data_IF_508353315194
#
_entry.id   IF_508353315194
#
_cell.length_a   1.000
_cell.length_b   1.000
_cell.length_c   1.000
_cell.angle_alpha   90.00
_cell.angle_beta   90.00
_cell.angle_gamma   90.00
#
_symmetry.space_group_name_H-M   'P 1'
#
loop_
_entity.id
_entity.type
_entity.pdbx_description
1 polymer ?
#
# COMPACT_ATOMS: atom_id res chain seq x y z
N UNK A 1 29.96 -53.70 24.64
CA UNK A 1 31.52 -54.05 24.37
C UNK A 1 31.75 -54.76 22.38
N UNK A 2 32.03 -53.59 21.57
CA UNK A 2 33.66 -53.73 21.84
C UNK A 2 33.86 -54.52 20.42
N UNK A 3 34.56 -54.09 19.71
CA UNK A 3 35.71 -52.95 18.70
C UNK A 3 35.55 -53.06 17.38
N UNK A 4 35.39 -51.33 17.55
CA UNK A 4 36.84 -50.92 16.36
C UNK A 4 36.57 -51.24 14.78
N UNK A 5 36.54 -50.75 14.11
CA UNK A 5 37.17 -49.96 12.86
C UNK A 5 38.07 -48.99 12.87
N UNK A 6 38.73 -48.93 13.07
CA UNK A 6 40.20 -47.76 12.54
C UNK A 6 40.56 -48.05 10.93
N UNK A 7 41.10 -46.99 10.28
CA UNK A 7 41.84 -46.61 9.64
C UNK A 7 40.90 -46.57 7.75
N UNK A 8 41.12 -45.88 7.16
CA UNK A 8 42.44 -45.34 6.82
C UNK A 8 41.55 -44.27 5.91
N UNK A 9 42.26 -42.67 6.33
CA UNK A 9 42.16 -41.27 5.57
C UNK A 9 42.82 -41.46 4.07
N UNK A 10 42.28 -40.64 2.90
CA UNK A 10 43.29 -40.62 1.94
C UNK A 10 42.89 -41.22 0.43
N UNK A 11 42.10 -40.35 -0.08
CA UNK A 11 41.68 -40.77 -1.78
C UNK A 11 41.31 -39.47 -1.99
N UNK A 12 42.13 -38.46 -2.79
CA UNK A 12 40.93 -37.36 -3.36
C UNK A 12 40.06 -37.32 -3.72
N UNK A 13 38.99 -36.78 -3.89
CA UNK A 13 37.78 -36.36 -5.17
C UNK A 13 37.87 -34.62 -4.78
N UNK A 14 38.42 -34.78 -5.81
CA UNK A 14 37.91 -32.86 -6.58
C UNK A 14 36.94 -33.31 -7.55
N UNK A 15 35.61 -32.54 -6.79
CA UNK A 15 34.33 -32.23 -7.74
C UNK A 15 34.02 -31.32 -6.98
N UNK A 16 34.26 -30.04 -7.81
CA UNK A 16 33.18 -28.85 -7.50
C UNK A 16 32.22 -28.55 -7.46
N UNK A 17 31.83 -28.13 -6.04
CA UNK A 17 30.66 -28.01 -5.61
C UNK A 17 30.63 -26.40 -5.40
N UNK A 18 30.12 -25.81 -6.87
CA UNK A 18 29.96 -24.22 -6.95
C UNK A 18 28.49 -24.04 -7.59
N UNK A 19 27.51 -22.80 -7.08
CA UNK A 19 26.37 -22.34 -7.38
C UNK A 19 25.28 -22.94 -6.92
N UNK A 20 25.27 -21.85 -6.08
CA UNK A 20 23.65 -21.50 -4.96
C UNK A 20 23.22 -20.64 -6.47
N UNK A 21 21.85 -20.62 -7.03
CA UNK A 21 21.26 -19.60 -7.33
C UNK A 21 19.67 -20.10 -7.44
N UNK A 22 18.82 -19.83 -6.41
CA UNK A 22 17.34 -20.25 -7.18
C UNK A 22 16.90 -19.07 -7.72
N UNK A 23 17.19 -18.58 -8.31
CA UNK A 23 16.57 -17.19 -9.11
C UNK A 23 15.15 -16.68 -8.64
N UNK A 24 15.20 -16.09 -7.97
CA UNK A 24 14.26 -15.44 -7.32
C UNK A 24 13.78 -14.29 -8.27
N UNK A 25 13.12 -14.82 -9.53
CA UNK A 25 12.69 -13.60 -10.05
C UNK A 25 11.90 -12.67 -9.60
N UNK A 26 12.21 -11.28 -9.67
CA UNK A 26 11.38 -10.12 -9.27
C UNK A 26 10.32 -9.94 -10.31
N UNK A 27 9.29 -10.21 -9.22
CA UNK A 27 7.73 -9.86 -9.81
C UNK A 27 7.76 -8.18 -9.80
N UNK A 28 7.84 -8.19 -11.37
CA UNK A 28 7.40 -6.62 -11.27
C UNK A 28 5.79 -6.50 -10.98
N UNK A 29 5.82 -5.29 -10.23
CA UNK A 29 4.13 -5.12 -10.01
C UNK A 29 4.51 -4.21 -11.02
N UNK A 30 3.15 -4.54 -12.11
CA UNK A 30 2.59 -3.41 -12.89
C UNK A 30 1.72 -2.48 -12.26
N UNK A 31 2.85 -1.33 -12.32
CA UNK A 31 1.68 -0.06 -11.61
C UNK A 31 0.96 0.07 -12.58
N UNK A 32 -0.49 -0.10 -12.10
CA UNK A 32 -1.52 -0.50 -12.38
C UNK A 32 -2.20 1.02 -12.41
N UNK A 33 -2.48 1.86 -13.45
CA UNK A 33 -2.88 3.17 -13.78
C UNK A 33 -4.08 3.10 -12.66
N UNK A 34 -3.95 4.13 -11.93
CA UNK A 34 -5.32 4.60 -10.91
C UNK A 34 -6.79 4.82 -12.11
N UNK A 35 -7.46 4.48 -12.02
CA UNK A 35 -9.08 4.20 -12.18
C UNK A 35 -9.82 5.78 -12.47
N UNK A 36 -9.62 6.66 -13.59
CA UNK A 36 -10.50 7.52 -13.64
C UNK A 36 -11.83 7.60 -13.30
N UNK A 37 -11.90 8.70 -12.21
CA UNK A 37 -13.33 8.95 -11.86
C UNK A 37 -13.36 8.51 -10.80
N UNK A 38 -14.85 8.03 -10.42
CA UNK A 38 -15.07 7.24 -8.87
C UNK A 38 -15.11 5.89 -8.97
N UNK A 39 -14.43 5.33 -7.93
CA UNK A 39 -14.42 3.77 -7.78
C UNK A 39 -14.29 3.15 -6.35
N UNK A 40 -14.56 2.21 -6.57
CA UNK A 40 -14.75 1.18 -5.50
C UNK A 40 -13.76 0.10 -5.03
N UNK A 41 -12.79 0.52 -3.81
CA UNK A 41 -11.83 -0.64 -3.53
C UNK A 41 -12.17 -0.98 -2.29
N UNK A 42 -12.36 -2.65 -1.83
CA UNK A 42 -12.49 -3.05 -0.50
C UNK A 42 -11.52 -3.85 -0.22
N UNK A 43 -11.13 -3.87 0.83
CA UNK A 43 -10.62 -5.19 1.83
C UNK A 43 -10.74 -5.28 3.39
N UNK A 44 -9.85 -6.76 3.09
CA UNK A 44 -10.61 -7.21 4.83
C UNK A 44 -9.31 -7.44 5.24
N UNK A 45 -9.51 -5.80 6.37
CA UNK A 45 -8.33 -5.73 7.23
C UNK A 45 -8.33 -6.29 8.97
N UNK A 46 -8.46 -7.18 9.43
CA UNK A 46 -8.28 -7.75 10.66
C UNK A 46 -9.33 -8.21 11.27
N UNK A 47 -10.41 -8.57 9.95
CA UNK A 47 -11.90 -9.54 10.18
C UNK A 47 -12.71 -7.89 10.47
N UNK A 48 -12.57 -6.74 9.92
CA UNK A 48 -13.57 -5.90 9.30
C UNK A 48 -13.11 -5.56 7.75
N UNK A 49 -14.40 -5.45 6.92
CA UNK A 49 -13.95 -4.93 5.83
C UNK A 49 -13.79 -3.37 5.65
N UNK A 50 -13.01 -3.28 5.11
CA UNK A 50 -13.19 -1.59 4.66
C UNK A 50 -13.00 -1.36 3.25
N UNK A 51 -14.19 -0.27 2.59
CA UNK A 51 -14.25 -0.42 1.57
C UNK A 51 -14.32 1.05 1.35
N UNK A 52 -13.37 1.92 -0.18
CA UNK A 52 -13.64 2.95 0.05
C UNK A 52 -13.82 2.99 -1.40
N UNK A 53 -14.66 4.55 -1.52
CA UNK A 53 -15.16 5.13 -2.87
C UNK A 53 -14.33 6.06 -2.85
N UNK A 54 -13.25 5.89 -4.18
CA UNK A 54 -12.20 7.15 -3.75
C UNK A 54 -12.40 8.12 -5.53
N UNK A 55 -11.93 9.06 -5.40
CA UNK A 55 -11.87 10.17 -6.67
C UNK A 55 -10.50 10.18 -6.46
N UNK A 56 -9.55 10.02 -7.43
CA UNK A 56 -8.42 10.58 -7.41
C UNK A 56 -7.73 11.43 -8.78
N UNK A 57 -7.48 12.46 -8.31
CA UNK A 57 -7.11 13.70 -9.27
C UNK A 57 -5.46 13.74 -9.10
N UNK A 58 -4.74 13.25 -10.23
CA UNK A 58 -3.42 13.15 -10.52
C UNK A 58 -2.46 14.66 -11.90
N UNK A 59 -1.66 14.99 -11.64
CA UNK A 59 -1.16 15.60 -12.28
C UNK A 59 -0.45 14.72 -13.63
N UNK A 60 -0.50 15.33 -15.14
CA UNK A 60 0.00 14.66 -16.01
C UNK A 60 1.52 14.26 -15.62
N UNK A 61 2.29 14.74 -14.81
CA UNK A 61 3.52 13.79 -13.95
C UNK A 61 3.17 12.55 -12.96
N UNK A 62 2.13 12.02 -13.06
CA UNK A 62 1.53 11.49 -12.39
C UNK A 62 1.42 11.96 -10.38
N UNK A 63 2.10 12.83 -10.10
CA UNK A 63 1.89 13.36 -9.02
C UNK A 63 0.35 13.83 -8.00
N UNK A 64 -0.01 13.46 -6.66
CA UNK A 64 -1.25 13.62 -6.67
C UNK A 64 -1.50 14.97 -6.57
N UNK A 65 -2.63 15.42 -6.93
CA UNK A 65 -3.26 16.83 -7.29
C UNK A 65 -4.30 16.68 -5.68
N UNK A 66 -4.97 16.13 -5.74
CA UNK A 66 -6.48 15.72 -4.74
C UNK A 66 -6.55 14.46 -4.86
N UNK A 67 -7.29 13.45 -3.68
CA UNK A 67 -7.73 12.70 -3.43
C UNK A 67 -9.11 12.66 -2.20
N UNK A 68 -10.20 12.07 -2.85
CA UNK A 68 -11.38 12.12 -2.20
C UNK A 68 -11.70 10.58 -2.05
N UNK A 69 -11.45 9.90 -0.67
CA UNK A 69 -12.66 9.00 -0.30
C UNK A 69 -13.47 9.07 0.75
N UNK A 70 -14.45 8.30 0.48
CA UNK A 70 -15.20 7.73 1.35
C UNK A 70 -15.37 6.68 2.31
N UNK A 71 -14.96 6.71 3.23
CA UNK A 71 -14.64 4.87 3.77
C UNK A 71 -15.58 4.67 4.80
N UNK A 72 -15.66 3.10 4.72
CA UNK A 72 -16.71 2.40 5.37
C UNK A 72 -16.43 1.46 5.72
N UNK A 73 -15.86 0.96 6.94
CA UNK A 73 -15.73 0.30 7.96
C UNK A 73 -16.75 -0.54 8.98
N UNK A 74 -16.88 -1.78 8.53
CA UNK A 74 -17.65 -3.13 8.84
C UNK A 74 -17.10 -3.94 9.19
N UNK A 75 -17.28 -4.29 11.04
CA UNK A 75 -16.82 -5.41 11.17
C UNK A 75 -16.94 -5.14 12.77
N UNK A 76 -15.02 -5.07 13.40
CA UNK A 76 -14.87 -4.84 14.77
C UNK A 76 -15.64 -3.63 15.06
N UNK A 77 -15.39 -2.35 14.47
CA UNK A 77 -16.34 -1.35 14.53
C UNK A 77 -16.75 -0.54 12.97
N UNK A 78 -17.74 0.01 13.40
CA UNK A 78 -18.50 0.36 12.33
C UNK A 78 -18.53 2.00 11.89
N UNK A 79 -17.80 2.16 11.43
CA UNK A 79 -17.75 3.63 10.98
C UNK A 79 -17.67 3.50 9.15
N UNK A 80 -18.10 5.16 9.32
CA UNK A 80 -18.16 5.86 8.04
C UNK A 80 -17.30 7.13 8.29
N UNK A 81 -16.31 7.54 7.43
CA UNK A 81 -15.71 8.36 7.13
C UNK A 81 -14.91 9.31 6.12
N UNK A 82 -14.84 10.54 5.99
CA UNK A 82 -14.35 11.28 5.09
C UNK A 82 -13.04 11.53 4.61
N UNK A 83 -12.36 11.18 3.75
CA UNK A 83 -11.12 11.23 3.64
C UNK A 83 -10.49 12.14 2.78
N UNK A 84 -10.19 13.34 2.67
CA UNK A 84 -9.61 14.43 1.92
C UNK A 84 -8.36 14.41 1.96
N UNK A 85 -7.09 14.25 0.82
CA UNK A 85 -5.40 14.60 1.13
C UNK A 85 -5.66 15.09 -0.04
N UNK A 86 -4.09 16.53 0.37
CA UNK A 86 -3.99 17.57 -0.70
C UNK A 86 -2.16 17.02 -0.46
N UNK A 87 -1.58 17.87 -1.40
CA UNK A 87 -0.20 18.39 -1.16
C UNK A 87 0.31 19.22 -0.30
N UNK A 88 1.55 19.23 0.34
CA UNK A 88 1.88 19.48 1.70
C UNK A 88 2.77 20.39 1.30
N UNK A 89 2.81 20.40 -0.08
CA UNK A 89 3.92 21.79 -0.35
C UNK A 89 3.35 23.13 -0.95
N UNK A 90 2.16 23.34 -0.73
CA UNK A 90 0.90 24.25 -1.03
C UNK A 90 0.89 25.01 0.91
N UNK A 91 0.82 26.60 0.21
CA UNK A 91 0.34 26.90 1.37
C UNK A 91 -0.91 26.55 1.49
N UNK A 92 -1.44 25.92 2.23
CA UNK A 92 -2.71 25.55 2.60
C UNK A 92 -3.29 26.06 3.93
N UNK A 93 -4.39 27.12 3.47
CA UNK A 93 -4.92 27.32 4.99
C UNK A 93 -5.96 26.24 5.56
N UNK A 94 -5.77 26.81 7.06
CA UNK A 94 -6.42 25.73 8.07
C UNK A 94 -7.63 25.02 7.35
N UNK A 95 -7.86 23.88 7.13
CA UNK A 95 -8.55 23.19 6.43
C UNK A 95 -9.06 23.14 5.13
N UNK A 96 -9.84 22.36 4.23
CA UNK A 96 -10.19 22.19 3.13
C UNK A 96 -11.70 22.96 3.29
N UNK A 97 -12.26 23.57 2.60
CA UNK A 97 -13.59 23.52 2.60
C UNK A 97 -14.53 22.97 1.33
N UNK A 98 -15.45 21.87 2.02
CA UNK A 98 -15.91 21.19 0.67
C UNK A 98 -17.34 21.64 0.56
N UNK A 99 -17.38 22.40 -1.10
CA UNK A 99 -18.77 22.45 -1.33
C UNK A 99 -19.29 21.49 -2.24
N UNK A 100 -20.06 20.58 -1.65
CA UNK A 100 -21.57 19.90 -2.63
C UNK A 100 -21.88 20.96 -3.58
N UNK A 101 -21.65 21.14 -4.85
CA UNK A 101 -22.58 22.11 -6.01
C UNK A 101 -22.62 23.49 -5.70
N UNK A 102 -23.70 24.47 -5.78
CA UNK A 102 -23.51 25.53 -5.60
C UNK A 102 -24.30 26.08 -3.82
N UNK A 103 -24.25 24.93 -2.75
CA UNK A 103 -24.36 24.59 -1.70
C UNK A 103 -23.76 25.77 -0.70
N UNK A 104 -23.82 25.58 0.23
CA UNK A 104 -23.28 26.19 1.53
C UNK A 104 -22.11 25.37 1.86
N UNK A 105 -20.77 25.87 1.61
CA UNK A 105 -19.35 25.38 2.03
C UNK A 105 -19.06 24.79 3.54
N UNK A 106 -18.82 23.60 3.35
CA UNK A 106 -18.53 23.39 5.19
C UNK A 106 -17.07 23.32 5.28
N UNK A 107 -16.72 23.32 6.38
CA UNK A 107 -15.77 23.62 6.98
C UNK A 107 -14.61 22.00 7.08
N UNK A 108 -13.63 21.08 6.32
CA UNK A 108 -12.99 20.06 7.11
C UNK A 108 -11.42 20.42 7.20
N UNK A 109 -10.98 20.01 8.75
CA UNK A 109 -10.35 20.86 9.42
C UNK A 109 -9.00 19.15 9.06
N UNK A 110 -7.93 19.61 9.10
CA UNK A 110 -6.65 18.46 8.64
C UNK A 110 -6.57 18.19 10.12
N UNK A 111 -6.29 16.50 9.82
CA UNK A 111 -6.38 15.36 10.76
C UNK A 111 -5.05 14.98 11.46
N UNK A 112 -4.06 14.71 10.10
CA UNK A 112 -2.97 14.31 9.89
C UNK A 112 -2.54 14.60 8.44
N UNK A 113 -0.91 14.52 8.40
CA UNK A 113 -0.12 15.04 7.61
C UNK A 113 0.61 13.71 7.15
N UNK A 114 0.76 12.89 6.68
CA UNK A 114 1.48 11.71 5.97
C UNK A 114 1.92 12.53 4.78
N UNK A 115 3.81 11.27 4.56
CA UNK A 115 3.79 11.44 3.47
C UNK A 115 3.32 11.20 1.77
#
# INVERSE_FOLDING_TARGET
>A
MNLTFKTAMRTGFAALTFLSAAAALPTTASAQQAPQGWFKVCDKQEGSEVCSVRNIMTANTGQLITAVAIIDVKGKVNRKFMQVSVPSARLVPPGVLMQIDGGKGSKLDYAVCMP
#
